data_IF_793121047353
#
_entry.id   IF_793121047353
#
_cell.length_a   1.000
_cell.length_b   1.000
_cell.length_c   1.000
_cell.angle_alpha   90.00
_cell.angle_beta   90.00
_cell.angle_gamma   90.00
#
_symmetry.space_group_name_H-M   'P 1'
#
loop_
_entity.id
_entity.type
_entity.pdbx_description
1 polymer ?
#
# COMPACT_ATOMS: atom_id res chain seq x y z
N UNK A 1 24.15 -32.56 13.94
CA UNK A 1 22.33 -33.04 13.88
C UNK A 1 21.90 -32.37 14.88
N UNK A 2 21.08 -31.27 15.95
CA UNK A 2 21.02 -30.08 14.41
C UNK A 2 20.57 -29.02 15.44
N UNK A 3 21.21 -27.74 14.78
CA UNK A 3 21.24 -26.61 15.60
C UNK A 3 20.27 -25.61 15.14
N UNK A 4 18.74 -25.56 15.36
CA UNK A 4 17.97 -25.05 15.46
C UNK A 4 17.48 -23.45 15.42
N UNK A 5 17.72 -22.80 14.43
CA UNK A 5 17.89 -21.72 14.15
C UNK A 5 16.99 -20.42 14.69
N UNK A 6 17.63 -19.31 14.98
CA UNK A 6 16.82 -18.31 15.94
C UNK A 6 15.93 -17.57 15.13
N UNK A 7 14.71 -17.40 16.10
CA UNK A 7 13.84 -16.55 15.24
C UNK A 7 13.77 -15.35 14.91
N UNK A 8 14.23 -14.86 14.27
CA UNK A 8 13.87 -13.29 13.66
C UNK A 8 13.08 -12.82 13.71
N UNK A 9 12.85 -11.81 14.39
CA UNK A 9 11.72 -11.25 14.89
C UNK A 9 11.67 -10.54 12.50
N UNK A 10 9.85 -10.36 12.68
CA UNK A 10 9.61 -9.69 11.31
C UNK A 10 9.48 -8.03 11.45
N UNK A 11 10.89 -7.74 10.88
CA UNK A 11 10.33 -6.11 10.73
C UNK A 11 9.35 -6.06 9.82
N UNK A 12 8.68 -5.19 9.67
CA UNK A 12 7.17 -4.73 8.55
C UNK A 12 8.39 -5.02 7.28
N UNK A 13 8.13 -4.88 6.38
CA UNK A 13 9.17 -5.49 4.83
C UNK A 13 7.81 -4.34 4.45
N UNK A 14 8.31 -3.57 3.28
CA UNK A 14 7.21 -2.75 2.49
C UNK A 14 6.80 -3.19 1.39
N UNK A 15 6.49 -4.44 1.01
CA UNK A 15 5.86 -5.29 0.73
C UNK A 15 5.07 -5.98 1.46
N UNK A 16 4.67 -5.53 2.73
CA UNK A 16 2.92 -5.91 3.53
C UNK A 16 1.85 -4.64 3.16
N UNK A 17 2.53 -3.90 2.62
CA UNK A 17 1.75 -2.78 1.90
C UNK A 17 0.41 -3.55 1.00
N UNK A 18 1.44 -4.20 0.04
CA UNK A 18 0.98 -4.68 -1.25
C UNK A 18 0.08 -6.02 -1.02
N UNK A 19 -0.48 -6.71 0.25
CA UNK A 19 -0.64 -8.00 -0.22
C UNK A 19 -1.79 -7.82 -0.24
N UNK A 20 -2.63 -7.27 -0.62
CA UNK A 20 -3.96 -6.84 -1.07
C UNK A 20 -4.08 -6.36 -2.48
N UNK A 21 -3.18 -6.06 -3.31
CA UNK A 21 -3.18 -5.42 -4.62
C UNK A 21 -2.28 -6.00 -5.38
N UNK A 22 -2.83 -7.37 -6.13
CA UNK A 22 -1.33 -8.45 -7.55
C UNK A 22 -0.90 -7.18 -7.95
N UNK A 23 -1.45 -5.88 -8.93
CA UNK A 23 -0.67 -5.00 -9.38
C UNK A 23 0.04 -4.02 -9.49
N UNK A 24 1.51 -4.19 -9.90
CA UNK A 24 2.24 -3.29 -10.34
C UNK A 24 1.70 -2.32 -11.37
N UNK A 25 1.23 -0.91 -11.43
CA UNK A 25 0.77 -0.52 -12.38
C UNK A 25 1.83 0.94 -13.33
N UNK A 26 1.83 0.69 -14.43
CA UNK A 26 2.60 1.68 -15.33
C UNK A 26 1.85 3.08 -15.73
N UNK A 27 2.17 3.66 -14.50
CA UNK A 27 0.92 5.10 -14.67
C UNK A 27 1.63 6.48 -15.86
N UNK A 28 0.84 5.96 -17.20
CA UNK A 28 1.65 7.27 -18.08
C UNK A 28 0.70 8.75 -18.04
N UNK A 29 1.24 9.69 -18.01
CA UNK A 29 1.34 10.64 -18.30
C UNK A 29 -0.47 10.68 -19.20
N UNK A 30 -1.61 11.21 -18.52
CA UNK A 30 -2.52 10.97 -19.62
C UNK A 30 -3.03 12.51 -20.16
N UNK A 31 -2.56 13.64 -19.64
CA UNK A 31 -2.88 14.81 -20.66
C UNK A 31 -1.67 15.77 -20.66
N UNK A 32 -1.06 16.88 -21.61
CA UNK A 32 -0.17 17.24 -21.44
C UNK A 32 -0.21 18.23 -20.57
N UNK A 33 0.87 19.37 -19.71
CA UNK A 33 0.70 19.87 -18.83
C UNK A 33 -0.31 20.94 -18.82
N UNK A 34 -0.95 21.37 -18.34
CA UNK A 34 -2.06 22.75 -18.23
C UNK A 34 -1.47 23.46 -18.13
N UNK A 35 -1.14 25.22 -19.00
CA UNK A 35 -0.59 26.53 -18.77
C UNK A 35 0.76 26.09 -18.39
N UNK A 36 1.54 26.62 -16.88
CA UNK A 36 2.39 26.71 -16.65
C UNK A 36 2.89 25.64 -15.38
N UNK A 37 2.06 24.26 -15.41
CA UNK A 37 1.82 23.75 -14.57
C UNK A 37 3.66 23.06 -14.58
N UNK A 38 4.26 22.14 -13.99
CA UNK A 38 5.28 21.32 -13.81
C UNK A 38 5.01 19.82 -13.28
N UNK A 39 6.19 18.75 -12.78
CA UNK A 39 5.80 17.75 -12.56
C UNK A 39 6.58 18.62 -11.04
N UNK A 40 6.88 17.66 -10.14
CA UNK A 40 7.08 18.11 -8.85
C UNK A 40 8.60 17.78 -8.99
N UNK A 41 8.72 16.84 -9.78
CA UNK A 41 10.73 16.53 -10.06
C UNK A 41 11.02 17.47 -11.30
N UNK A 42 10.83 18.11 -11.61
CA UNK A 42 11.16 19.29 -12.19
C UNK A 42 11.01 20.49 -11.63
N UNK A 43 9.85 21.00 -10.64
CA UNK A 43 10.37 21.51 -9.99
C UNK A 43 11.19 21.98 -8.62
N UNK A 44 11.37 20.49 -7.82
CA UNK A 44 12.28 20.40 -7.14
C UNK A 44 13.76 20.25 -7.61
N UNK A 45 13.82 19.70 -8.89
CA UNK A 45 15.23 20.44 -9.64
C UNK A 45 15.40 21.37 -9.71
N UNK A 46 14.42 22.10 -10.27
CA UNK A 46 15.03 23.60 -10.63
C UNK A 46 14.93 24.14 -9.25
N UNK A 47 14.94 24.05 -8.14
CA UNK A 47 14.80 24.69 -6.99
C UNK A 47 16.32 24.03 -6.37
N UNK A 48 16.50 22.47 -6.42
CA UNK A 48 18.07 22.42 -6.14
C UNK A 48 19.32 22.77 -7.07
N UNK A 49 18.65 23.20 -8.27
CA UNK A 49 19.99 24.16 -8.98
C UNK A 49 19.94 25.26 -8.50
N UNK A 50 19.03 26.03 -8.32
CA UNK A 50 18.71 27.72 -7.54
C UNK A 50 19.85 26.95 -6.25
N UNK A 51 19.84 26.89 -5.47
CA UNK A 51 20.38 26.49 -4.09
C UNK A 51 21.57 25.75 -4.32
N UNK A 52 22.43 25.34 -6.27
CA UNK A 52 23.38 24.58 -5.79
C UNK A 52 23.86 22.96 -5.96
N UNK A 53 22.99 22.32 -5.94
CA UNK A 53 22.90 21.14 -5.38
C UNK A 53 22.48 20.05 -6.25
N UNK A 54 22.00 20.86 -7.72
CA UNK A 54 21.34 19.90 -8.77
C UNK A 54 21.42 18.80 -8.59
N UNK A 55 22.85 18.50 -9.45
CA UNK A 55 23.71 17.24 -9.35
C UNK A 55 23.41 15.96 -8.23
N UNK A 56 23.60 16.21 -6.74
CA UNK A 56 23.32 15.78 -5.78
C UNK A 56 21.87 15.36 -6.09
N UNK A 57 20.68 16.21 -5.86
CA UNK A 57 19.58 15.69 -6.34
C UNK A 57 19.02 14.94 -7.35
N UNK A 58 19.78 15.54 -8.54
CA UNK A 58 18.98 14.53 -9.65
C UNK A 58 19.86 13.10 -10.27
N UNK A 59 20.86 13.50 -9.52
CA UNK A 59 22.58 12.17 -9.67
C UNK A 59 22.28 11.76 -11.36
N UNK A 60 22.19 12.81 -11.81
CA UNK A 60 22.15 13.16 -13.49
C UNK A 60 20.69 12.44 -14.04
N UNK A 61 20.09 11.98 -13.40
CA UNK A 61 19.09 11.10 -14.23
C UNK A 61 17.87 12.34 -14.21
N UNK A 62 16.48 11.57 -15.11
CA UNK A 62 15.14 12.42 -15.66
C UNK A 62 14.22 11.28 -14.94
N UNK A 63 13.04 12.25 -15.02
CA UNK A 63 11.97 11.40 -14.20
C UNK A 63 11.75 9.42 -14.72
N UNK A 64 11.88 10.16 -16.35
CA UNK A 64 11.80 8.69 -16.95
C UNK A 64 13.06 7.66 -16.59
N UNK A 65 14.03 7.82 -16.37
CA UNK A 65 15.67 7.40 -15.81
C UNK A 65 14.96 6.64 -14.42
N UNK A 66 14.22 7.39 -13.13
CA UNK A 66 14.16 7.24 -11.96
C UNK A 66 13.01 6.12 -12.44
N UNK A 67 11.77 6.55 -12.77
CA UNK A 67 10.85 5.30 -13.15
C UNK A 67 11.48 3.94 -13.64
N UNK A 68 12.41 3.99 -14.86
CA UNK A 68 12.89 2.93 -15.06
C UNK A 68 13.90 2.01 -14.30
N UNK A 69 14.81 2.87 -13.41
CA UNK A 69 15.65 2.43 -12.37
C UNK A 69 14.99 1.64 -11.43
N UNK A 70 13.88 2.22 -10.77
CA UNK A 70 12.92 2.04 -10.45
C UNK A 70 12.13 0.72 -10.60
N UNK A 71 11.54 0.13 -11.67
CA UNK A 71 11.31 -1.38 -12.01
C UNK A 71 12.51 -2.47 -12.14
N UNK A 72 13.48 -1.37 -13.07
CA UNK A 72 15.03 -2.70 -12.60
C UNK A 72 15.01 -3.42 -11.57
N UNK A 73 14.94 -2.43 -10.36
CA UNK A 73 15.22 -2.65 -9.18
C UNK A 73 14.06 -4.09 -8.20
N UNK A 74 12.93 -3.29 -8.73
CA UNK A 74 11.52 -4.26 -8.95
C UNK A 74 12.03 -5.65 -9.17
N UNK A 75 12.43 -5.61 -10.43
CA UNK A 75 12.48 -6.87 -11.13
C UNK A 75 13.77 -7.57 -10.81
N UNK A 76 14.47 -7.09 -9.98
CA UNK A 76 16.12 -7.73 -9.03
C UNK A 76 15.62 -8.51 -8.10
N UNK A 77 14.77 -7.71 -7.27
CA UNK A 77 13.55 -8.45 -6.14
C UNK A 77 12.93 -9.25 -6.26
N UNK A 78 12.17 -9.00 -7.77
CA UNK A 78 11.07 -10.44 -7.81
C UNK A 78 12.30 -12.04 -8.27
N UNK A 79 12.88 -11.04 -9.06
CA UNK A 79 13.95 -12.61 -9.79
C UNK A 79 14.51 -13.26 -8.30
N UNK A 80 14.72 -12.54 -7.36
CA UNK A 80 15.37 -13.03 -5.94
C UNK A 80 14.00 -13.87 -5.23
N UNK A 81 12.94 -13.68 -5.52
CA UNK A 81 11.77 -14.60 -4.80
C UNK A 81 11.28 -15.75 -6.13
N UNK A 82 12.07 -15.80 -7.28
CA UNK A 82 11.44 -16.68 -8.17
C UNK A 82 10.35 -16.58 -8.91
N UNK A 83 10.12 -15.04 -8.91
CA UNK A 83 9.57 -14.74 -9.64
C UNK A 83 9.44 -13.79 -11.20
N UNK A 84 9.33 -14.57 -12.19
CA UNK A 84 9.28 -13.91 -13.51
C UNK A 84 8.73 -12.52 -13.71
N UNK A 85 9.30 -11.61 -14.05
CA UNK A 85 8.68 -9.92 -14.53
C UNK A 85 9.62 -10.06 -15.76
N UNK A 86 8.72 -9.23 -16.39
CA UNK A 86 8.86 -8.34 -17.95
C UNK A 86 10.02 -7.32 -17.54
N UNK A 87 10.84 -7.40 -18.97
CA UNK A 87 12.04 -6.38 -19.26
C UNK A 87 10.72 -4.99 -19.07
N UNK A 88 11.47 -3.68 -18.86
CA UNK A 88 10.77 -2.22 -18.78
C UNK A 88 10.22 -2.27 -19.94
N UNK A 89 10.43 -2.13 -21.16
CA UNK A 89 9.48 -1.84 -22.50
C UNK A 89 8.11 -2.75 -22.51
N UNK A 90 8.73 -3.64 -22.09
CA UNK A 90 7.09 -4.83 -22.18
C UNK A 90 6.48 -4.20 -21.20
N UNK A 91 7.12 -4.17 -20.05
CA UNK A 91 6.35 -3.48 -18.91
C UNK A 91 5.47 -2.34 -19.24
N UNK A 92 6.42 -1.40 -19.71
CA UNK A 92 5.20 0.13 -19.92
C UNK A 92 4.82 -0.06 -21.17
N UNK A 93 4.72 -0.66 -21.93
CA UNK A 93 3.78 -1.23 -23.44
C UNK A 93 2.59 -2.03 -22.78
N UNK A 94 2.56 -2.97 -21.69
CA UNK A 94 1.35 -3.69 -21.19
C UNK A 94 0.56 -2.59 -20.30
N UNK A 95 1.55 -1.68 -19.43
CA UNK A 95 0.47 -0.81 -18.87
C UNK A 95 0.45 -1.21 -17.54
N UNK A 96 0.67 -2.80 -17.08
CA UNK A 96 0.87 -3.56 -15.59
C UNK A 96 1.74 -4.71 -15.79
N UNK A 97 1.50 -4.90 -14.68
CA UNK A 97 2.20 -6.13 -14.12
C UNK A 97 1.25 -6.86 -13.00
N UNK A 98 1.06 -7.94 -12.89
CA UNK A 98 0.58 -8.65 -12.52
C UNK A 98 1.03 -9.82 -11.52
N UNK A 99 1.49 -9.75 -10.41
CA UNK A 99 1.71 -10.79 -8.97
C UNK A 99 1.63 -11.83 -8.87
N UNK A 100 2.19 -12.73 -9.09
CA UNK A 100 1.73 -14.01 -8.75
C UNK A 100 0.81 -14.65 -7.40
N UNK A 101 -0.44 -15.30 -7.78
CA UNK A 101 -0.86 -15.33 -6.26
C UNK A 101 -0.27 -16.06 -5.18
N UNK A 102 0.63 -15.64 -4.01
CA UNK A 102 0.89 -16.69 -3.05
C UNK A 102 0.34 -17.94 -2.58
N UNK A 103 0.90 -18.77 -2.49
CA UNK A 103 0.17 -20.61 -2.27
C UNK A 103 -0.19 -20.68 -1.47
N UNK A 104 -0.13 -19.72 -0.15
CA UNK A 104 -0.72 -19.88 0.82
C UNK A 104 -1.35 -19.06 1.33
N UNK A 105 -2.40 -18.29 1.13
CA UNK A 105 -3.33 -17.25 1.76
C UNK A 105 -4.47 -17.89 2.84
N UNK A 106 -4.08 -19.55 2.66
CA UNK A 106 -4.98 -20.09 3.66
C UNK A 106 -4.68 -20.48 5.17
N UNK A 107 -3.62 -20.47 5.11
CA UNK A 107 -2.82 -20.59 6.60
C UNK A 107 -2.72 -19.75 7.34
N UNK A 108 -3.20 -18.40 7.14
CA UNK A 108 -3.82 -17.29 7.93
C UNK A 108 -5.01 -17.64 9.05
N UNK A 109 -5.82 -18.76 8.74
CA UNK A 109 -6.67 -19.21 9.64
C UNK A 109 -6.80 -20.44 10.09
N UNK A 110 -5.75 -21.50 9.72
CA UNK A 110 -5.25 -22.67 10.36
C UNK A 110 -4.92 -22.91 11.53
N UNK A 111 -4.51 -21.84 12.42
CA UNK A 111 -4.01 -21.52 13.85
C UNK A 111 -5.32 -20.95 14.53
N UNK A 112 -6.74 -20.94 14.09
CA UNK A 112 -7.72 -20.21 14.89
C UNK A 112 -8.62 -21.98 15.59
N UNK A 113 -8.90 -21.75 16.72
CA UNK A 113 -9.29 -23.03 17.55
C UNK A 113 -11.00 -23.03 16.89
N UNK A 114 -11.11 -24.43 16.09
CA UNK A 114 -12.17 -24.91 15.63
C UNK A 114 -13.08 -25.34 16.68
N UNK A 115 -13.31 -24.34 17.73
CA UNK A 115 -14.28 -24.94 18.89
C UNK A 115 -14.61 -24.08 19.43
N UNK A 116 -15.93 -23.77 20.39
CA UNK A 116 -15.78 -22.72 21.24
C UNK A 116 -15.37 -22.67 22.99
N UNK A 117 -14.10 -21.22 22.38
CA UNK A 117 -13.34 -21.43 23.92
C UNK A 117 -14.25 -21.30 24.89
N UNK A 118 -14.23 -21.91 26.07
CA UNK A 118 -14.63 -22.33 27.01
C UNK A 118 -14.23 -21.00 27.94
N UNK A 119 -13.87 -20.17 27.88
CA UNK A 119 -13.78 -18.89 28.26
C UNK A 119 -15.08 -18.01 27.94
N UNK A 120 -15.57 -17.47 29.35
CA UNK A 120 -16.58 -16.50 29.03
C UNK A 120 -16.58 -15.38 28.73
N UNK A 121 -17.08 -15.06 27.90
CA UNK A 121 -17.18 -13.96 26.97
C UNK A 121 -17.29 -12.75 27.85
N UNK A 122 -15.67 -11.74 27.88
CA UNK A 122 -15.77 -10.37 28.19
C UNK A 122 -17.11 -9.65 27.85
N UNK A 123 -17.34 -8.86 28.15
CA UNK A 123 -18.47 -7.83 28.23
C UNK A 123 -18.24 -6.97 26.49
N UNK A 124 -17.44 -7.36 25.67
CA UNK A 124 -17.41 -6.19 24.60
C UNK A 124 -17.43 -7.64 23.35
N UNK A 125 -17.85 -8.89 24.12
CA UNK A 125 -18.05 -9.87 23.03
C UNK A 125 -19.43 -9.99 22.11
N UNK A 126 -20.33 -9.27 22.31
CA UNK A 126 -21.62 -9.72 21.67
C UNK A 126 -21.75 -9.28 20.44
N UNK A 127 -22.39 -10.52 19.60
CA UNK A 127 -22.11 -10.48 18.18
C UNK A 127 -22.80 -9.62 17.84
N UNK A 128 -22.79 -8.96 16.49
CA UNK A 128 -23.25 -7.27 16.23
C UNK A 128 -24.89 -7.67 15.57
N UNK A 129 -25.55 -9.04 15.64
CA UNK A 129 -26.48 -9.32 14.71
C UNK A 129 -27.83 -8.99 15.32
N UNK A 130 -27.74 -8.10 17.33
CA UNK A 130 -29.01 -7.99 17.40
C UNK A 130 -28.57 -6.78 18.05
N UNK A 131 -28.29 -5.77 16.80
CA UNK A 131 -28.50 -4.53 17.13
C UNK A 131 -29.90 -4.29 15.90
N UNK A 132 -31.18 -4.63 16.20
CA UNK A 132 -32.56 -3.81 15.60
C UNK A 132 -32.39 -2.57 16.28
N UNK A 133 -33.12 -1.96 15.31
CA UNK A 133 -33.17 -0.33 15.37
C UNK A 133 -34.10 0.17 16.36
N UNK A 134 -34.42 -0.19 17.74
CA UNK A 134 -35.55 -0.06 18.43
C UNK A 134 -35.58 1.81 18.37
N UNK A 135 -36.54 2.07 17.56
CA UNK A 135 -37.05 3.33 17.06
C UNK A 135 -37.33 4.02 18.68
N UNK A 136 -36.81 5.05 19.18
CA UNK A 136 -37.55 5.35 20.63
C UNK A 136 -38.50 5.84 20.01
N UNK A 137 -39.38 6.07 20.69
CA UNK A 137 -41.08 6.47 20.18
C UNK A 137 -40.42 7.84 21.76
N UNK A 138 -39.83 8.98 21.66
CA UNK A 138 -39.17 9.88 22.82
C UNK A 138 -39.89 11.04 22.59
N UNK A 139 -41.16 11.54 23.49
CA UNK A 139 -41.70 12.91 22.86
C UNK A 139 -40.76 14.10 23.20
N UNK A 140 -41.15 14.88 22.19
CA UNK A 140 -40.52 16.60 22.67
C UNK A 140 -39.93 17.14 23.97
N UNK A 141 -39.05 17.59 24.08
CA UNK A 141 -38.76 19.19 23.93
C UNK A 141 -37.43 20.00 24.63
N UNK A 142 -37.04 21.25 25.19
CA UNK A 142 -36.55 21.86 23.53
C UNK A 142 -34.78 22.24 23.62
N UNK A 143 -34.28 22.42 23.00
CA UNK A 143 -32.75 22.93 22.90
C UNK A 143 -32.88 24.60 22.97
N UNK A 144 -32.21 24.83 23.95
CA UNK A 144 -31.66 26.47 23.83
C UNK A 144 -30.90 26.39 23.20
N UNK A 145 -30.51 27.05 21.94
CA UNK A 145 -29.86 26.96 20.88
C UNK A 145 -28.55 27.78 21.15
N UNK A 146 -27.62 27.70 20.88
CA UNK A 146 -26.25 28.48 20.39
C UNK A 146 -25.62 27.90 18.98
N UNK A 147 -25.91 28.72 18.13
CA UNK A 147 -25.47 29.04 16.75
C UNK A 147 -24.15 29.30 16.66
N UNK A 148 -23.43 28.54 16.34
CA UNK A 148 -21.86 28.91 15.55
C UNK A 148 -21.94 30.02 14.02
N UNK A 149 -21.22 31.28 13.94
CA UNK A 149 -20.98 31.78 13.26
C UNK A 149 -20.03 31.30 11.38
#
# INVERSE_FOLDING_TARGET
>A
MVAGRARRGKGRSDDDLFDRDPFILAMHRAIDPVGQTRDDYEIFSALAERLGYRDAFTEGRSSDEWVRLQWENSRASLARRGIEAPDFETFWEQGYFRMPEPEAMQARFEGFPQGPSSQPARDGDRPYHDLACERESGGASPARGLAWR
#
